data_IF_200955118787
#
_entry.id   IF_200955118787
#
_cell.length_a   1.000
_cell.length_b   1.000
_cell.length_c   1.000
_cell.angle_alpha   90.00
_cell.angle_beta   90.00
_cell.angle_gamma   90.00
#
_symmetry.space_group_name_H-M   'P 1'
#
loop_
_entity.id
_entity.type
_entity.pdbx_description
1 polymer ?
#
# COMPACT_ATOMS: atom_id res chain seq x y z
N UNK A 1 0.90 15.71 31.10
CA UNK A 1 0.77 16.68 30.31
C UNK A 1 2.38 16.78 29.45
N UNK A 2 1.93 16.44 28.14
CA UNK A 2 3.31 16.62 27.24
C UNK A 2 3.75 17.72 26.36
N UNK A 3 5.05 17.96 26.75
CA UNK A 3 5.44 19.22 26.64
C UNK A 3 5.45 19.40 25.10
N UNK A 4 5.33 21.16 24.76
CA UNK A 4 5.05 21.40 23.25
C UNK A 4 5.82 20.72 22.62
N UNK A 5 7.56 20.24 22.80
CA UNK A 5 8.33 19.67 22.01
C UNK A 5 8.48 18.50 21.73
N UNK A 6 7.23 17.58 22.40
CA UNK A 6 7.23 16.39 21.95
C UNK A 6 6.27 16.21 21.19
N UNK A 7 5.14 17.16 20.74
CA UNK A 7 3.93 17.68 19.99
C UNK A 7 5.02 17.40 18.46
N UNK A 8 5.88 18.71 18.72
CA UNK A 8 6.82 19.22 17.43
C UNK A 8 7.81 17.81 16.86
N UNK A 9 8.07 17.08 17.95
CA UNK A 9 8.55 15.40 17.56
C UNK A 9 7.81 14.73 16.89
N UNK A 10 6.39 14.57 17.38
CA UNK A 10 5.45 13.96 16.96
C UNK A 10 4.79 14.50 15.71
N UNK A 11 4.84 15.89 15.47
CA UNK A 11 4.73 16.48 13.76
C UNK A 11 5.67 15.63 13.00
N UNK A 12 6.51 16.30 13.30
CA UNK A 12 7.87 15.21 12.12
C UNK A 12 7.87 13.60 12.50
N UNK A 13 7.69 12.84 12.69
CA UNK A 13 6.92 11.89 13.59
C UNK A 13 6.02 11.02 13.24
N UNK A 14 4.92 12.38 12.84
CA UNK A 14 3.56 11.91 11.78
C UNK A 14 3.13 12.57 11.00
N UNK A 15 3.86 13.03 10.44
CA UNK A 15 4.40 13.89 8.88
C UNK A 15 4.13 12.73 7.89
N UNK A 16 4.56 11.65 8.13
CA UNK A 16 4.96 10.14 7.50
C UNK A 16 3.16 9.41 7.76
N UNK A 17 2.77 10.11 8.10
CA UNK A 17 0.80 9.38 8.55
C UNK A 17 0.07 10.98 7.83
N UNK A 18 0.70 11.82 7.83
CA UNK A 18 0.19 12.83 6.82
C UNK A 18 -0.57 12.26 6.14
N UNK A 19 -1.90 11.95 5.98
CA UNK A 19 -2.89 11.42 5.10
C UNK A 19 -3.02 12.55 3.44
N UNK A 20 -1.92 12.94 3.01
CA UNK A 20 -1.90 13.80 1.85
C UNK A 20 -2.39 13.03 0.69
N UNK A 21 -3.69 12.96 0.17
CA UNK A 21 -4.27 12.28 -1.08
C UNK A 21 -3.76 12.84 -2.25
N UNK A 22 -2.84 13.50 -2.34
CA UNK A 22 -2.23 14.42 -3.47
C UNK A 22 -1.97 13.22 -4.66
N UNK A 23 -2.29 13.65 -5.46
CA UNK A 23 -2.03 12.70 -6.90
C UNK A 23 -0.30 12.22 -7.18
N UNK A 24 0.63 13.15 -6.58
CA UNK A 24 1.96 12.71 -6.85
C UNK A 24 2.33 11.65 -5.34
N UNK A 25 1.82 11.63 -4.28
CA UNK A 25 2.13 10.90 -3.48
C UNK A 25 1.34 9.97 -3.35
N UNK A 26 -0.10 9.43 -4.09
CA UNK A 26 -0.47 8.11 -4.39
C UNK A 26 0.05 7.51 -5.36
N UNK A 27 0.65 8.15 -6.28
CA UNK A 27 1.31 7.38 -7.97
C UNK A 27 3.27 7.28 -6.66
N UNK A 28 3.68 7.76 -6.79
CA UNK A 28 4.75 7.40 -5.48
C UNK A 28 4.37 5.92 -4.63
N UNK A 29 3.25 6.11 -3.43
CA UNK A 29 3.02 5.14 -3.08
C UNK A 29 3.08 3.74 -4.35
N UNK A 30 2.68 3.57 -5.01
CA UNK A 30 1.92 2.49 -6.06
C UNK A 30 3.17 2.45 -6.70
N UNK A 31 4.39 3.04 -7.35
CA UNK A 31 5.29 2.50 -7.37
C UNK A 31 6.81 1.89 -6.61
N UNK A 32 6.60 2.67 -5.28
CA UNK A 32 6.75 1.53 -4.47
C UNK A 32 6.72 0.31 -4.17
N UNK A 33 5.16 0.07 -4.37
CA UNK A 33 4.28 -0.77 -4.25
C UNK A 33 4.43 -2.32 -5.35
N UNK A 34 4.37 -1.56 -6.65
CA UNK A 34 4.83 -2.30 -7.61
C UNK A 34 6.26 -2.74 -7.60
N UNK A 35 6.98 -2.08 -7.26
CA UNK A 35 8.52 -2.08 -7.68
C UNK A 35 9.25 -3.66 -6.69
N UNK A 36 8.38 -3.30 -5.48
CA UNK A 36 8.58 -4.33 -4.26
C UNK A 36 7.58 -5.92 -4.63
N UNK A 37 6.76 -5.61 -5.01
CA UNK A 37 5.84 -7.07 -5.58
C UNK A 37 6.71 -7.79 -6.71
N UNK A 38 7.91 -6.87 -7.57
CA UNK A 38 8.44 -7.69 -8.65
C UNK A 38 9.65 -7.88 -7.92
N UNK A 39 10.22 -7.75 -6.52
CA UNK A 39 11.26 -8.54 -6.00
C UNK A 39 11.08 -9.81 -5.63
N UNK A 40 12.26 -10.53 -5.35
CA UNK A 40 12.13 -12.02 -4.81
C UNK A 40 12.62 -11.50 -3.28
N UNK A 41 11.43 -12.63 -2.52
CA UNK A 41 11.00 -13.34 -0.76
C UNK A 41 9.86 -12.29 -0.96
N UNK A 42 9.89 -12.47 0.61
CA UNK A 42 8.59 -12.64 1.53
C UNK A 42 7.70 -11.08 1.19
N UNK A 43 8.66 -10.11 1.42
CA UNK A 43 7.99 -8.84 1.42
C UNK A 43 7.56 -8.42 -0.57
N UNK A 44 7.89 -8.89 -1.02
CA UNK A 44 7.38 -9.22 -2.75
C UNK A 44 6.35 -9.72 -2.57
N UNK A 45 6.22 -10.99 -2.38
CA UNK A 45 4.51 -11.58 -2.19
C UNK A 45 3.46 -10.91 -1.32
N UNK A 46 3.97 -10.11 -0.30
CA UNK A 46 3.35 -9.37 0.70
C UNK A 46 2.77 -8.42 -0.16
N UNK A 47 3.76 -7.42 -1.01
CA UNK A 47 2.84 -6.57 -1.67
C UNK A 47 2.11 -7.22 -2.90
N UNK A 48 2.85 -7.89 -3.36
CA UNK A 48 2.00 -8.38 -4.65
C UNK A 48 0.04 -8.73 -3.65
N UNK A 49 0.05 -9.37 -2.77
CA UNK A 49 -1.23 -10.06 -2.59
C UNK A 49 -1.95 -8.74 -1.91
N UNK A 50 -0.91 -8.13 -1.31
CA UNK A 50 -2.21 -6.56 -0.61
C UNK A 50 -2.41 -5.80 -2.40
N UNK A 51 -1.77 -5.77 -3.35
CA UNK A 51 -2.44 -5.20 -4.62
C UNK A 51 -3.47 -5.94 -5.11
N UNK A 52 -3.47 -7.29 -5.32
CA UNK A 52 -4.00 -8.61 -5.85
C UNK A 52 -5.39 -7.99 -5.06
N UNK A 53 -5.34 -7.77 -3.21
CA UNK A 53 -6.17 -7.54 -2.59
C UNK A 53 -6.87 -6.52 -3.06
N UNK A 54 -6.45 -5.51 -3.19
CA UNK A 54 -7.08 -3.68 -3.43
C UNK A 54 -7.83 -3.94 -4.97
N UNK A 55 -7.13 -4.82 -6.16
CA UNK A 55 -8.07 -5.42 -7.33
C UNK A 55 -9.12 -5.92 -7.07
N UNK A 56 -8.92 -6.56 -6.50
CA UNK A 56 -10.28 -8.01 -6.59
C UNK A 56 -10.39 -8.63 -4.93
N UNK A 57 -10.69 -7.57 -4.42
CA UNK A 57 -11.27 -8.33 -2.17
C UNK A 57 -11.63 -9.21 -2.36
N UNK A 58 -12.91 -10.05 -3.03
CA UNK A 58 -13.42 -11.23 -2.98
C UNK A 58 -12.89 -12.09 -3.18
N UNK A 59 -11.95 -12.23 -4.62
CA UNK A 59 -10.79 -13.23 -4.72
C UNK A 59 -9.44 -13.43 -4.22
N UNK A 60 -9.10 -12.20 -3.91
CA UNK A 60 -7.62 -12.68 -2.98
C UNK A 60 -7.86 -12.04 -1.73
N UNK A 61 -8.61 -12.51 -0.54
CA UNK A 61 -8.63 -12.30 0.91
C UNK A 61 -6.85 -11.52 1.56
N UNK A 62 -7.17 -10.62 1.94
CA UNK A 62 -6.00 -9.44 2.56
C UNK A 62 -6.00 -10.24 4.32
N UNK A 63 -4.98 -11.28 4.52
CA UNK A 63 -4.15 -10.71 6.11
C UNK A 63 -3.89 -9.78 6.63
N UNK A 64 -4.65 -9.12 7.37
CA UNK A 64 -4.20 -7.98 7.88
C UNK A 64 -2.27 -7.97 8.55
N UNK A 65 -2.68 -9.07 8.82
CA UNK A 65 -1.21 -9.37 9.68
C UNK A 65 -0.46 -9.27 8.42
N UNK A 66 0.00 -9.75 7.94
CA UNK A 66 0.82 -9.54 6.34
C UNK A 66 1.34 -8.19 6.38
N UNK A 67 0.56 -7.08 6.20
CA UNK A 67 1.17 -5.74 6.38
C UNK A 67 1.60 -5.60 7.42
N UNK A 68 1.72 -6.37 8.80
CA UNK A 68 2.06 -5.68 10.20
C UNK A 68 4.31 -6.13 9.74
N UNK A 69 4.24 -6.92 9.15
CA UNK A 69 5.41 -6.94 8.76
C UNK A 69 6.57 -5.87 7.65
N UNK A 70 5.79 -5.02 7.35
CA UNK A 70 6.45 -4.29 6.09
C UNK A 70 7.38 -3.43 7.03
N UNK A 71 8.45 -3.22 5.83
CA UNK A 71 9.37 -2.10 6.30
C UNK A 71 9.14 -0.98 6.30
N UNK A 72 9.95 0.22 6.61
CA UNK A 72 9.12 1.20 6.96
C UNK A 72 8.39 1.77 5.52
N UNK A 73 9.28 1.84 4.32
CA UNK A 73 9.10 2.44 3.15
C UNK A 73 7.64 1.63 2.75
N UNK A 74 7.44 0.09 2.66
CA UNK A 74 6.39 -0.11 2.13
C UNK A 74 5.05 -0.21 2.82
N UNK A 75 5.29 0.21 4.30
CA UNK A 75 4.61 0.38 4.99
C UNK A 75 3.75 1.71 5.24
N UNK A 76 4.97 2.82 4.72
CA UNK A 76 3.74 3.80 4.42
C UNK A 76 3.36 4.37 2.99
N UNK A 77 3.74 3.29 2.21
CA UNK A 77 3.18 3.23 0.62
C UNK A 77 1.59 2.03 0.73
N UNK A 78 2.04 0.91 1.43
CA UNK A 78 0.27 0.57 2.16
C UNK A 78 -0.56 1.10 2.58
N UNK A 79 -0.08 1.96 3.96
CA UNK A 79 -1.04 3.03 4.42
C UNK A 79 -1.83 4.05 3.51
N UNK A 80 -0.67 4.40 2.67
CA UNK A 80 -1.03 5.49 1.85
C UNK A 80 -2.57 5.38 0.79
N UNK A 81 -1.80 4.32 0.17
CA UNK A 81 -3.09 3.62 -0.77
C UNK A 81 -4.42 3.29 -0.38
N UNK A 82 -4.14 3.01 0.91
CA UNK A 82 -5.31 2.52 1.65
C UNK A 82 -6.41 3.37 2.19
N UNK A 83 -5.18 4.54 2.86
CA UNK A 83 -6.32 5.42 3.53
C UNK A 83 -6.58 6.56 2.01
N UNK A 84 -6.49 6.77 0.88
CA UNK A 84 -6.54 7.32 -0.26
C UNK A 84 -7.72 6.77 -0.99
N UNK A 85 -7.85 5.53 -0.94
CA UNK A 85 -9.18 4.70 -1.72
C UNK A 85 -10.36 4.76 -0.68
N UNK A 86 -10.32 5.06 0.57
CA UNK A 86 -10.67 4.98 1.78
C UNK A 86 -11.31 6.23 1.93
N UNK A 87 -10.41 7.29 2.02
CA UNK A 87 -10.90 8.80 2.33
C UNK A 87 -11.72 9.40 0.86
N UNK A 88 -11.40 8.75 -0.25
CA UNK A 88 -11.48 9.62 -1.68
C UNK A 88 -12.60 8.52 -2.20
N UNK A 89 -13.12 7.32 -1.65
CA UNK A 89 -13.88 6.75 -1.65
C UNK A 89 -13.56 6.40 -3.14
N UNK A 90 -12.59 5.46 -3.79
CA UNK A 90 -12.28 5.66 -5.32
C UNK A 90 -11.70 4.33 -5.36
N UNK A 91 -12.02 3.68 -5.96
CA UNK A 91 -11.82 2.38 -6.57
C UNK A 91 -10.34 1.75 -6.72
N UNK A 92 -9.38 0.75 -6.34
CA UNK A 92 -8.18 0.46 -7.06
C UNK A 92 -8.38 0.59 -8.46
N UNK A 93 -9.05 0.01 -8.93
CA UNK A 93 -9.46 -0.42 -10.58
C UNK A 93 -9.51 1.43 -11.45
N UNK A 94 -10.00 2.28 -10.69
CA UNK A 94 -9.99 3.87 -11.21
C UNK A 94 -8.62 4.59 -11.21
N UNK A 95 -7.39 3.73 -10.09
CA UNK A 95 -6.23 3.80 -10.33
C UNK A 95 -5.35 3.63 -11.07
N UNK A 96 -5.16 2.10 -11.23
CA UNK A 96 -4.43 1.46 -12.17
C UNK A 96 -5.11 0.67 -13.31
N UNK A 97 -4.47 0.21 -14.23
CA UNK A 97 -5.46 -0.64 -15.39
C UNK A 97 -4.98 -1.70 -15.20
N UNK A 98 -5.98 -2.53 -15.89
CA UNK A 98 -5.22 -4.08 -16.20
C UNK A 98 -3.60 -4.03 -16.47
N UNK A 99 -3.62 -3.51 -17.42
CA UNK A 99 -2.12 -4.22 -18.10
C UNK A 99 -0.95 -3.49 -16.71
N UNK A 100 -1.03 -2.39 -16.27
CA UNK A 100 -0.13 -2.09 -14.54
C UNK A 100 -0.37 -3.78 -13.87
N UNK A 101 -1.33 -4.19 -14.05
CA UNK A 101 -1.91 -5.42 -12.80
C UNK A 101 -0.89 -6.72 -13.07
N UNK A 102 -1.22 -7.33 -14.58
CA UNK A 102 -0.74 -8.21 -15.47
C UNK A 102 0.54 -8.84 -14.69
N UNK A 103 1.68 -7.92 -14.71
CA UNK A 103 2.44 -9.21 -13.71
C UNK A 103 2.67 -9.03 -12.80
N UNK A 104 1.60 -8.47 -11.97
CA UNK A 104 1.46 -9.14 -10.65
C UNK A 104 0.67 -10.40 -10.42
N UNK A 105 -0.57 -10.56 -11.38
CA UNK A 105 -1.07 -11.38 -11.59
C UNK A 105 -0.77 -12.92 -12.21
N UNK A 106 0.71 -12.60 -12.58
CA UNK A 106 1.01 -13.70 -12.82
C UNK A 106 2.10 -14.30 -12.27
N UNK A 107 2.66 -12.99 -11.27
CA UNK A 107 3.48 -13.24 -9.85
C UNK A 107 2.93 -13.98 -8.80
N UNK A 108 1.45 -13.48 -8.83
CA UNK A 108 1.07 -13.69 -7.48
C UNK A 108 -0.17 -14.48 -7.52
N UNK A 109 -1.10 -14.39 -8.56
CA UNK A 109 -2.18 -14.31 -8.53
C UNK A 109 -3.02 -16.22 -8.36
N UNK A 110 -1.95 -16.77 -8.66
CA UNK A 110 -1.99 -18.41 -8.60
C UNK A 110 -2.44 -19.09 -7.10
N UNK A 111 -1.58 -18.08 -6.52
CA UNK A 111 -1.40 -18.56 -4.86
C UNK A 111 -3.45 -18.80 -4.29
N UNK A 112 -3.84 -18.13 -4.76
CA UNK A 112 -5.43 -17.82 -4.32
C UNK A 112 -6.60 -18.74 -4.73
N UNK A 113 -6.67 -19.50 -5.82
CA UNK A 113 -7.81 -20.12 -6.45
C UNK A 113 -7.79 -21.21 -5.75
#
# INVERSE_FOLDING_TARGET
>A
MSTPSQLTALDGRLGWLDLNTRAPVVNHALNIMFSAAMQDGTDANRAGRFLLALWSPDQYPLDLNDLGYFDRELNYACRHLANFIIACQVSFRQLVTLSDMEPIFAAWGEEHQ
#
